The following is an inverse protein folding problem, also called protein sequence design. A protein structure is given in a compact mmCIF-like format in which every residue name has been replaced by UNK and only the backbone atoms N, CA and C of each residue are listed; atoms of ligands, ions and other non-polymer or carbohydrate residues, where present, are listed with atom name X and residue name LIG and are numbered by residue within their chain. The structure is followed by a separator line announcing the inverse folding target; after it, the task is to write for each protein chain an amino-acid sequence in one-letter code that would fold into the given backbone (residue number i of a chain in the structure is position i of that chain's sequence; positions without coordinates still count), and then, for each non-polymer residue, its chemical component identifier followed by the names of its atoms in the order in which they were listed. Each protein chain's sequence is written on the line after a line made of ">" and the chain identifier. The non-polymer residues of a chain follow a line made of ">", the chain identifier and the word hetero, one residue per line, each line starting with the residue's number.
data_IF_624356142298
#
_entry.id   IF_624356142298
#
_cell.length_a   1.000
_cell.length_b   1.000
_cell.length_c   1.000
_cell.angle_alpha   90.00
_cell.angle_beta   90.00
_cell.angle_gamma   90.00
#
_symmetry.space_group_name_H-M   'P 1'
#
loop_
_entity.id
_entity.type
_entity.pdbx_description
1 polymer ?
#
# COMPACT_ATOMS: atom_id res chain seq x y z
N UNK A 1 2.60 8.66 -11.86
CA UNK A 1 3.19 7.61 -11.08
C UNK A 1 3.50 6.50 -11.36
N UNK A 2 4.94 5.96 -11.43
CA UNK A 2 5.00 4.39 -11.73
C UNK A 2 4.33 3.65 -10.69
N UNK A 3 3.57 2.25 -11.04
CA UNK A 3 3.50 1.56 -10.51
C UNK A 3 3.99 0.58 -9.88
N UNK A 4 4.09 0.60 -8.35
CA UNK A 4 4.77 -0.19 -7.80
C UNK A 4 4.64 -1.76 -7.67
N UNK A 5 5.71 -2.16 -8.74
CA UNK A 5 5.18 -3.69 -9.00
C UNK A 5 6.16 -4.21 -8.16
N UNK A 6 5.89 -5.71 -8.45
CA UNK A 6 6.20 -6.91 -7.49
C UNK A 6 7.51 -6.79 -8.02
N UNK A 7 8.37 -7.21 -6.90
CA UNK A 7 10.00 -7.55 -6.86
C UNK A 7 10.16 -9.21 -7.18
N UNK A 8 10.65 -9.58 -8.05
CA UNK A 8 10.71 -11.26 -8.45
C UNK A 8 12.03 -11.55 -8.23
N UNK A 9 12.30 -12.51 -7.91
CA UNK A 9 13.54 -13.26 -7.93
C UNK A 9 13.26 -14.36 -8.71
N UNK A 10 14.62 -14.38 -9.81
CA UNK A 10 14.41 -15.65 -10.67
C UNK A 10 14.68 -17.19 -10.24
N UNK A 11 14.58 -18.22 -10.39
CA UNK A 11 14.52 -19.64 -10.03
C UNK A 11 15.31 -20.15 -11.17
N UNK A 12 15.19 -19.81 -12.16
CA UNK A 12 15.39 -20.11 -13.32
C UNK A 12 14.70 -20.91 -14.05
N UNK A 13 14.85 -21.70 -15.54
CA UNK A 13 14.06 -22.10 -16.39
C UNK A 13 13.02 -21.42 -16.72
N UNK A 14 12.56 -20.05 -16.86
CA UNK A 14 11.37 -19.16 -17.11
C UNK A 14 10.31 -19.09 -15.84
N UNK A 15 10.62 -20.25 -14.32
CA UNK A 15 10.57 -19.76 -13.27
C UNK A 15 10.37 -18.41 -11.89
N UNK A 16 9.72 -17.24 -11.62
CA UNK A 16 10.19 -16.23 -10.69
C UNK A 16 9.19 -16.67 -9.55
N UNK A 17 10.15 -16.10 -8.33
CA UNK A 17 9.10 -16.02 -7.06
C UNK A 17 8.87 -14.58 -7.00
N UNK A 18 7.73 -13.85 -6.25
CA UNK A 18 7.34 -12.81 -5.60
C UNK A 18 8.06 -13.13 -4.24
N UNK A 19 8.45 -11.77 -4.20
CA UNK A 19 9.34 -12.07 -3.33
C UNK A 19 8.21 -10.63 -2.14
N UNK A 20 7.76 -9.75 -3.17
CA UNK A 20 7.02 -8.94 -2.03
C UNK A 20 7.06 -7.44 -3.32
N UNK A 21 6.35 -6.23 -2.66
CA UNK A 21 6.25 -4.64 -2.65
C UNK A 21 7.34 -4.04 -2.23
N UNK A 22 8.09 -3.53 -3.12
CA UNK A 22 9.11 -2.67 -2.44
C UNK A 22 8.78 -1.36 -1.71
N UNK A 23 7.69 -0.66 -1.84
CA UNK A 23 6.79 1.06 -1.09
C UNK A 23 5.73 -0.05 -0.73
N UNK A 24 5.31 0.67 0.17
CA UNK A 24 4.15 0.93 0.98
C UNK A 24 3.39 1.15 -0.03
N UNK A 25 1.85 1.09 -0.51
CA UNK A 25 0.62 1.35 -1.07
C UNK A 25 0.37 2.41 -0.80
N UNK A 26 0.62 3.53 -2.07
CA UNK A 26 -0.08 4.89 -1.60
C UNK A 26 -1.30 5.40 -2.56
N UNK A 27 -2.66 5.82 -1.79
CA UNK A 27 -3.31 6.24 -2.61
C UNK A 27 -3.53 7.78 -2.32
N UNK A 28 -4.93 8.31 -2.73
CA UNK A 28 -5.34 9.74 -2.28
C UNK A 28 -6.51 9.32 -2.01
N UNK A 29 -7.76 10.16 -1.26
CA UNK A 29 -9.05 10.04 -1.07
C UNK A 29 -9.62 9.65 -2.31
N UNK A 30 -9.63 9.31 -3.23
CA UNK A 30 -10.51 9.43 -4.62
C UNK A 30 -9.87 7.60 -4.95
N UNK A 31 -8.62 7.10 -5.30
CA UNK A 31 -8.24 6.12 -5.03
C UNK A 31 -8.19 5.05 -4.20
N UNK A 32 -8.36 5.22 -3.01
CA UNK A 32 -8.34 4.42 -1.86
C UNK A 32 -9.34 3.36 -2.24
N UNK A 33 -8.73 2.18 -1.96
CA UNK A 33 -9.39 0.73 -2.09
C UNK A 33 -10.88 1.10 -1.82
N UNK A 34 -11.92 0.58 -2.84
CA UNK A 34 -13.15 0.80 -2.43
C UNK A 34 -13.24 -0.88 -1.89
N UNK A 35 -12.85 -1.44 -1.60
CA UNK A 35 -13.41 -2.95 -0.94
C UNK A 35 -11.88 -2.82 -0.10
N UNK A 36 -11.97 -2.11 0.52
CA UNK A 36 -10.23 -2.80 1.31
C UNK A 36 -10.87 -4.04 2.31
N UNK A 37 -9.80 -5.04 3.07
CA UNK A 37 -9.67 -5.58 3.17
C UNK A 37 -9.48 -5.18 4.82
N UNK A 38 -10.00 -6.11 5.91
CA UNK A 38 -9.16 -5.54 7.34
C UNK A 38 -7.71 -5.99 7.62
N UNK A 39 -7.58 -5.24 8.48
CA UNK A 39 -5.80 -5.21 8.23
C UNK A 39 -5.31 -4.16 6.98
N UNK A 40 -5.45 -4.10 5.64
CA UNK A 40 -4.85 -3.07 4.93
C UNK A 40 -4.39 -1.93 5.53
N UNK A 41 -3.32 -1.98 5.23
CA UNK A 41 -2.31 -0.51 5.43
C UNK A 41 -1.96 0.42 4.09
N UNK A 42 -1.86 1.55 4.30
CA UNK A 42 -0.87 2.30 3.11
C UNK A 42 -1.02 3.77 3.42
N UNK A 43 0.06 4.38 2.59
CA UNK A 43 0.00 6.00 2.65
C UNK A 43 -0.90 6.46 1.72
N UNK A 44 -1.58 7.76 2.67
CA UNK A 44 -2.88 8.81 2.31
C UNK A 44 -1.89 10.06 1.69
N UNK A 45 -1.58 10.12 0.28
CA UNK A 45 -0.89 11.80 -0.01
C UNK A 45 -1.42 12.74 0.17
N UNK A 46 -3.17 12.56 0.13
CA UNK A 46 -3.88 14.08 0.31
C UNK A 46 -3.76 14.61 1.95
N UNK A 47 -3.86 13.17 3.04
CA UNK A 47 -4.00 13.77 4.51
C UNK A 47 -3.04 13.54 4.59
N UNK A 48 -1.42 13.43 4.37
CA UNK A 48 -0.19 13.13 4.55
C UNK A 48 0.00 11.84 5.78
N UNK A 49 -0.75 11.15 5.77
CA UNK A 49 -1.24 10.04 6.95
C UNK A 49 -0.61 8.43 6.46
N UNK A 50 -0.40 7.61 7.60
CA UNK A 50 -0.64 6.48 7.77
C UNK A 50 -1.92 6.02 7.73
N UNK A 51 -2.62 5.04 7.37
CA UNK A 51 -3.86 4.72 7.22
C UNK A 51 -3.79 3.02 7.74
N UNK A 52 -4.80 2.59 7.91
CA UNK A 52 -5.20 1.24 8.63
C UNK A 52 -6.70 0.93 8.57
N UNK A 53 -7.44 0.24 7.88
CA UNK A 53 -8.61 -0.05 7.25
C UNK A 53 -9.34 -1.03 8.98
N UNK A 54 -9.72 -0.97 9.92
CA UNK A 54 -10.18 -1.66 10.94
C UNK A 54 -11.13 -3.38 10.34
N UNK A 55 -11.54 -2.81 9.20
CA UNK A 55 -12.66 -3.73 9.01
C UNK A 55 -14.06 -2.89 8.56
N UNK A 56 -14.17 -1.59 9.15
CA UNK A 56 -15.30 -0.91 8.87
C UNK A 56 -15.19 0.53 7.96
N UNK A 57 -14.04 1.36 8.66
CA UNK A 57 -13.62 2.65 8.45
C UNK A 57 -11.79 2.34 8.48
N UNK A 58 -11.32 3.55 7.98
CA UNK A 58 -10.01 4.02 8.09
C UNK A 58 -9.39 4.65 9.19
N UNK A 59 -8.70 4.24 9.95
CA UNK A 59 -7.94 4.96 11.11
C UNK A 59 -6.86 5.98 10.51
N UNK A 60 -6.24 6.66 10.71
CA UNK A 60 -5.11 7.57 10.21
C UNK A 60 -4.44 7.48 11.43
N UNK A 61 -2.72 7.82 11.02
CA UNK A 61 -2.21 8.64 12.05
C UNK A 61 -1.28 9.62 10.76
N UNK A 62 -1.23 10.92 11.23
CA UNK A 62 -0.99 12.03 10.41
C UNK A 62 0.43 11.87 10.84
N UNK A 63 1.37 12.25 9.77
CA UNK A 63 2.35 12.69 9.70
C UNK A 63 2.70 14.35 9.54
N UNK A 64 3.06 14.44 10.96
CA UNK A 64 3.32 16.09 10.83
C UNK A 64 4.79 16.43 11.74
N UNK A 65 5.28 17.29 10.65
CA UNK A 65 7.01 17.83 11.18
C UNK A 65 6.62 18.69 12.49
N UNK A 66 7.23 17.89 13.58
CA UNK A 66 7.75 18.70 14.66
C UNK A 66 9.00 20.37 14.49
#
# INVERSE_FOLDING_TARGET
>A
MSKNSQLLVDLGQGLSMMIGLPRIASWDNQSRPKKPKKGMFGFNLKSNSLEFFNGSYWLEAPLSEN
#
